data_IF_549568097302
#
_entry.id   IF_549568097302
#
_cell.length_a   1.000
_cell.length_b   1.000
_cell.length_c   1.000
_cell.angle_alpha   90.00
_cell.angle_beta   90.00
_cell.angle_gamma   90.00
#
_symmetry.space_group_name_H-M   'P 1'
#
loop_
_entity.id
_entity.type
_entity.pdbx_description
1 polymer ?
#
# COMPACT_ATOMS: atom_id res chain seq x y z
N UNK A 1 27.74 -2.84 -8.59
CA UNK A 1 26.41 -3.16 -8.65
C UNK A 1 25.96 -5.15 -8.89
N UNK A 2 26.68 -5.77 -9.52
CA UNK A 2 26.34 -7.17 -9.74
C UNK A 2 26.57 -8.23 -8.31
N UNK A 3 27.78 -7.72 -7.98
CA UNK A 3 27.97 -8.38 -6.25
C UNK A 3 26.67 -8.26 -5.60
N UNK A 4 26.14 -7.09 -5.39
CA UNK A 4 25.09 -6.61 -4.64
C UNK A 4 23.53 -7.28 -4.68
N UNK A 5 23.65 -7.26 -6.17
CA UNK A 5 22.69 -8.12 -6.71
C UNK A 5 22.56 -9.95 -6.13
N UNK A 6 23.48 -10.69 -6.58
CA UNK A 6 23.89 -12.07 -6.24
C UNK A 6 23.74 -11.96 -4.55
N UNK A 7 24.45 -11.17 -3.51
CA UNK A 7 23.97 -11.30 -1.81
C UNK A 7 22.23 -11.16 -1.86
N UNK A 8 21.68 -10.20 -2.37
CA UNK A 8 20.29 -10.02 -1.74
C UNK A 8 19.83 -11.64 -2.80
N UNK A 9 19.72 -12.33 -3.79
CA UNK A 9 19.38 -13.30 -4.35
C UNK A 9 19.68 -14.49 -3.24
N UNK A 10 21.23 -14.70 -2.99
CA UNK A 10 21.44 -15.45 -2.06
C UNK A 10 20.70 -15.86 -0.56
N UNK A 11 20.65 -14.34 -0.41
CA UNK A 11 19.71 -14.31 0.86
C UNK A 11 18.06 -14.77 0.82
N UNK A 12 17.61 -14.86 -0.54
CA UNK A 12 16.28 -14.88 -0.64
C UNK A 12 16.29 -16.60 -1.08
N UNK A 13 17.28 -17.29 -1.54
CA UNK A 13 17.35 -18.88 -1.77
C UNK A 13 17.72 -19.54 -0.45
N UNK A 14 18.69 -18.86 0.44
CA UNK A 14 18.47 -19.79 1.94
C UNK A 14 17.47 -19.84 2.82
N UNK A 15 16.44 -18.57 2.53
CA UNK A 15 15.15 -18.63 3.65
C UNK A 15 13.75 -19.89 2.95
N UNK A 16 15.02 -20.64 2.05
CA UNK A 16 13.24 -21.95 1.51
C UNK A 16 13.60 -23.30 2.60
N UNK A 17 13.84 -22.80 3.76
CA UNK A 17 13.90 -24.49 4.61
C UNK A 17 13.13 -24.66 5.19
N UNK A 18 12.29 -25.64 4.22
CA UNK A 18 11.37 -26.52 5.03
C UNK A 18 10.93 -26.21 6.24
N UNK A 19 9.82 -25.57 6.55
CA UNK A 19 9.25 -25.19 7.76
C UNK A 19 7.88 -25.42 7.24
N UNK A 20 7.41 -26.78 7.93
CA UNK A 20 5.83 -26.93 8.01
C UNK A 20 4.69 -25.41 7.97
N UNK A 21 5.14 -24.42 8.39
CA UNK A 21 4.47 -23.18 9.01
C UNK A 21 4.23 -22.23 7.87
N UNK A 22 5.04 -22.07 6.58
CA UNK A 22 4.91 -21.66 5.75
C UNK A 22 4.08 -21.16 5.00
N UNK A 23 3.10 -20.33 4.93
CA UNK A 23 2.12 -20.54 3.85
C UNK A 23 2.34 -19.34 3.07
N UNK A 24 2.10 -19.52 2.32
CA UNK A 24 1.49 -18.38 0.28
C UNK A 24 -0.01 -17.98 0.35
N UNK A 25 -0.48 -17.35 0.63
CA UNK A 25 -1.65 -16.49 0.25
C UNK A 25 -1.74 -15.21 -0.35
N UNK A 26 -2.58 -15.97 -1.99
CA UNK A 26 -2.75 -15.04 -2.71
C UNK A 26 -4.27 -14.29 -2.71
N UNK A 27 -4.66 -13.12 -3.15
CA UNK A 27 -5.91 -12.63 -3.27
C UNK A 27 -5.89 -11.46 -3.84
N UNK A 28 -7.18 -11.22 -4.32
CA UNK A 28 -7.94 -10.01 -4.66
C UNK A 28 -7.98 -8.45 -3.56
N UNK A 29 -7.76 -7.40 -3.51
CA UNK A 29 -8.33 -6.71 -3.10
C UNK A 29 -9.11 -5.33 -3.15
N UNK A 30 -10.15 -4.71 -2.46
CA UNK A 30 -10.17 -3.30 -2.62
C UNK A 30 -10.71 -2.19 -1.54
N UNK A 31 -10.75 -1.11 -1.67
CA UNK A 31 -10.34 -0.71 -0.81
C UNK A 31 -11.08 1.71 -1.20
N UNK A 32 -10.74 1.70 -0.26
CA UNK A 32 -11.65 3.39 0.19
C UNK A 32 -10.15 4.06 0.71
N UNK A 33 -9.38 5.48 -0.27
CA UNK A 33 -8.55 6.21 0.17
C UNK A 33 -8.93 7.32 1.06
N UNK A 34 -8.38 8.14 2.62
CA UNK A 34 -9.28 9.32 2.74
C UNK A 34 -7.59 10.23 2.59
N UNK A 35 -7.59 10.43 1.60
CA UNK A 35 -6.10 10.73 1.19
C UNK A 35 -6.17 12.99 1.47
N UNK A 36 -4.99 13.16 1.43
CA UNK A 36 -5.11 14.67 1.97
C UNK A 36 -3.40 14.89 1.01
N UNK A 37 -2.83 16.46 0.69
CA UNK A 37 -1.57 17.13 0.45
C UNK A 37 -1.76 17.75 2.21
N UNK A 38 -0.16 17.77 2.23
CA UNK A 38 0.64 17.90 4.04
C UNK A 38 0.91 19.52 3.36
N UNK A 39 1.09 20.47 3.93
CA UNK A 39 1.65 21.57 3.76
C UNK A 39 0.91 22.43 2.65
N UNK A 40 -0.01 22.10 2.18
CA UNK A 40 -0.91 22.70 0.75
C UNK A 40 -2.45 23.39 1.97
N UNK A 41 -1.92 24.48 1.95
CA UNK A 41 -3.09 25.57 2.42
C UNK A 41 -4.30 25.57 2.36
N UNK A 42 -5.47 25.40 2.53
CA UNK A 42 -6.86 24.81 2.86
C UNK A 42 -7.04 23.41 2.66
N UNK A 43 -5.77 22.86 2.25
CA UNK A 43 -6.10 21.13 2.10
C UNK A 43 -7.25 20.38 2.78
N UNK A 44 -8.33 19.73 2.19
CA UNK A 44 -9.36 18.50 2.85
C UNK A 44 -9.08 17.38 2.18
N UNK A 45 -9.32 16.40 3.21
CA UNK A 45 -9.28 15.26 2.39
C UNK A 45 -10.35 14.85 1.71
N UNK A 46 -9.29 14.01 0.27
CA UNK A 46 -10.30 13.47 -0.54
C UNK A 46 -10.46 12.07 -0.55
N UNK A 47 -11.85 11.83 -0.87
CA UNK A 47 -12.19 10.27 -0.93
C UNK A 47 -11.40 9.77 -2.26
N UNK A 48 -10.78 8.59 -2.08
CA UNK A 48 -10.44 7.62 -3.90
C UNK A 48 -10.51 6.36 -3.08
N UNK A 49 -10.65 5.37 -4.04
CA UNK A 49 -10.04 3.99 -4.22
C UNK A 49 -9.37 3.55 -4.71
N UNK A 50 -8.97 2.34 -3.88
CA UNK A 50 -7.97 0.99 -4.03
C UNK A 50 -8.44 -0.06 -4.85
N UNK A 51 -7.40 -1.01 -5.92
CA UNK A 51 -8.20 -2.19 -5.90
C UNK A 51 -6.53 -2.24 -6.45
N UNK A 52 -6.50 -3.69 -6.39
CA UNK A 52 -5.43 -4.98 -6.86
C UNK A 52 -5.19 -5.85 -6.05
N UNK A 53 -4.19 -6.70 -5.54
CA UNK A 53 -3.83 -7.93 -5.71
C UNK A 53 -2.94 -7.84 -3.89
N UNK A 54 -3.03 -8.92 -3.68
CA UNK A 54 -2.05 -8.91 -2.16
C UNK A 54 -1.36 -10.32 -1.90
N UNK A 55 -0.36 -10.67 -1.54
CA UNK A 55 0.35 -11.33 -1.39
C UNK A 55 0.47 -11.91 0.13
N UNK A 56 0.11 -12.34 1.13
CA UNK A 56 0.82 -12.85 2.42
C UNK A 56 1.47 -14.32 2.51
N UNK A 57 2.71 -14.01 2.96
CA UNK A 57 3.87 -15.20 3.52
C UNK A 57 3.47 -15.17 4.94
N UNK A 58 3.34 -16.29 5.21
CA UNK A 58 3.56 -16.64 7.03
C UNK A 58 4.86 -16.87 7.15
N UNK A 59 5.78 -16.55 8.19
CA UNK A 59 7.20 -17.00 8.49
C UNK A 59 6.71 -17.90 9.72
N UNK A 60 6.25 -17.29 10.59
CA UNK A 60 6.05 -18.63 11.22
C UNK A 60 4.25 -17.75 12.35
N UNK A 61 4.06 -18.66 13.13
CA UNK A 61 2.92 -17.82 13.95
C UNK A 61 2.52 -16.83 14.12
N UNK A 62 3.58 -16.01 14.31
CA UNK A 62 2.91 -14.95 14.70
C UNK A 62 3.62 -13.69 13.52
N UNK A 63 4.62 -13.71 12.81
CA UNK A 63 5.02 -13.16 12.01
C UNK A 63 5.04 -13.61 10.75
N UNK A 64 4.73 -12.74 9.69
CA UNK A 64 4.46 -12.63 8.61
C UNK A 64 4.91 -11.42 7.54
N UNK A 65 5.23 -11.87 6.13
CA UNK A 65 5.35 -10.54 5.50
C UNK A 65 3.80 -10.54 4.31
N UNK A 66 3.40 -8.94 4.14
CA UNK A 66 2.44 -9.04 3.22
C UNK A 66 3.27 -7.99 2.26
N UNK A 67 2.85 -7.83 0.94
CA UNK A 67 3.00 -7.38 -0.70
C UNK A 67 2.04 -7.17 -1.21
N UNK A 68 1.47 -5.87 -1.33
CA UNK A 68 0.85 -5.33 -2.20
C UNK A 68 0.83 -4.84 -3.62
N UNK A 69 0.10 -5.21 -4.99
CA UNK A 69 0.49 -4.93 -6.13
C UNK A 69 -0.95 -3.52 -6.55
N UNK A 70 -1.20 -2.13 -5.91
CA UNK A 70 -2.31 -1.90 -6.01
C UNK A 70 -2.55 -0.51 -6.84
N UNK A 71 -3.51 0.13 -7.21
CA UNK A 71 -3.85 0.87 -8.17
C UNK A 71 -4.27 1.62 -6.59
N UNK A 72 -4.05 3.01 -6.46
CA UNK A 72 -4.45 3.86 -5.27
C UNK A 72 -4.48 5.32 -6.24
N UNK A 73 -6.06 5.69 -5.76
CA UNK A 73 -5.99 7.19 -6.03
C UNK A 73 -6.28 7.89 -4.78
N UNK A 74 -5.46 9.04 -4.57
CA UNK A 74 -4.64 9.85 -3.79
C UNK A 74 -5.15 11.00 -4.39
N UNK A 75 -4.56 12.54 -2.88
CA UNK A 75 -4.93 13.24 -3.30
C UNK A 75 -5.88 14.30 -2.58
N UNK A 76 -5.80 15.53 -2.82
CA UNK A 76 -6.85 16.23 -1.99
C UNK A 76 -7.60 17.57 -2.53
N UNK A 77 -8.65 18.25 -1.60
CA UNK A 77 -9.45 19.13 -2.32
C UNK A 77 -9.20 20.37 -1.69
N UNK A 78 -9.51 21.75 -1.86
CA UNK A 78 -9.35 22.82 -1.83
C UNK A 78 -10.42 23.34 -0.66
N UNK A 79 -10.21 23.86 0.27
CA UNK A 79 -11.72 24.78 1.08
C UNK A 79 -11.89 25.63 0.02
N UNK A 80 -13.56 25.73 0.20
CA UNK A 80 -13.48 26.92 -0.43
C UNK A 80 -13.57 27.36 -2.08
N UNK A 81 -13.22 26.20 -2.81
CA UNK A 81 -13.27 25.82 -4.02
C UNK A 81 -13.57 24.73 -4.94
N UNK A 82 -14.00 24.44 -6.15
CA UNK A 82 -13.88 23.77 -7.03
C UNK A 82 -13.06 23.18 -7.02
N UNK A 83 -11.71 23.18 -7.12
CA UNK A 83 -10.72 22.55 -7.21
C UNK A 83 -10.47 21.36 -6.29
N UNK A 84 -9.81 20.10 -6.99
CA UNK A 84 -9.53 19.09 -6.66
C UNK A 84 -8.20 18.39 -7.25
N UNK A 85 -7.40 17.90 -6.80
CA UNK A 85 -6.13 17.39 -7.59
C UNK A 85 -6.38 15.79 -6.92
N UNK A 86 -6.26 14.59 -7.84
CA UNK A 86 -6.65 13.57 -8.20
C UNK A 86 -5.06 12.88 -8.41
N UNK A 87 -4.40 11.86 -7.66
CA UNK A 87 -2.94 11.92 -8.04
C UNK A 87 -3.67 10.19 -8.04
N UNK A 88 -3.45 9.51 -9.53
CA UNK A 88 -3.86 8.18 -9.37
C UNK A 88 -1.74 7.44 -9.50
N UNK A 89 -2.20 6.42 -8.61
CA UNK A 89 -0.91 5.87 -8.15
C UNK A 89 -0.89 4.54 -8.48
N UNK A 90 -0.06 3.80 -8.89
CA UNK A 90 0.69 2.57 -8.67
C UNK A 90 1.47 2.03 -7.65
N UNK A 91 1.36 1.59 -6.68
CA UNK A 91 1.84 1.25 -5.17
C UNK A 91 2.03 0.06 -5.21
N UNK A 92 3.07 -0.03 -4.36
CA UNK A 92 3.71 -1.59 -4.07
C UNK A 92 4.32 -1.74 -2.26
N UNK A 93 3.16 -1.95 -1.47
CA UNK A 93 3.75 -1.56 -0.11
C UNK A 93 3.62 -2.92 0.29
N UNK A 94 5.12 -2.87 0.80
CA UNK A 94 5.74 -4.56 1.92
C UNK A 94 5.91 -4.46 3.17
N UNK A 95 5.28 -5.13 3.62
CA UNK A 95 4.74 -4.82 5.35
C UNK A 95 5.22 -5.80 6.18
N UNK A 96 5.76 -5.81 7.06
CA UNK A 96 5.64 -6.87 7.92
C UNK A 96 4.48 -7.17 8.73
N UNK A 97 4.22 -8.30 8.97
CA UNK A 97 2.88 -8.37 9.92
C UNK A 97 3.14 -8.73 10.78
N UNK A 98 2.81 -8.73 12.50
CA UNK A 98 2.40 -9.10 13.33
C UNK A 98 1.01 -9.57 13.74
N UNK A 99 0.73 -11.08 13.71
CA UNK A 99 -0.33 -11.74 14.46
C UNK A 99 -0.57 -12.09 15.95
N UNK A 100 -2.10 -11.41 16.20
CA UNK A 100 -1.92 -11.29 17.87
C UNK A 100 -2.80 -12.95 18.15
N UNK A 101 -2.95 -13.43 17.37
CA UNK A 101 -3.78 -14.64 17.12
C UNK A 101 -2.98 -15.87 17.21
N UNK A 102 -3.09 -16.99 17.08
CA UNK A 102 -2.60 -18.47 17.17
C UNK A 102 -2.77 -18.82 15.84
N UNK A 103 -2.34 -19.85 14.90
CA UNK A 103 -2.06 -19.67 13.68
C UNK A 103 -3.35 -20.27 13.87
N UNK A 104 -4.11 -21.82 14.29
CA UNK A 104 -5.02 -22.48 14.02
C UNK A 104 -6.86 -21.42 14.49
N UNK A 105 -6.68 -20.29 15.03
CA UNK A 105 -7.71 -19.65 15.13
C UNK A 105 -8.24 -18.92 13.75
N UNK A 106 -9.32 -18.57 13.89
CA UNK A 106 -10.47 -18.40 12.46
C UNK A 106 -10.54 -16.89 12.47
N UNK A 107 -10.44 -16.00 13.44
CA UNK A 107 -9.85 -14.36 13.40
C UNK A 107 -8.76 -14.26 14.01
N UNK A 108 -7.93 -13.43 13.54
CA UNK A 108 -6.50 -13.34 13.60
C UNK A 108 -6.18 -11.86 13.46
N UNK A 109 -6.62 -11.28 14.37
CA UNK A 109 -5.84 -9.63 14.65
C UNK A 109 -4.55 -9.63 14.17
N UNK A 110 -4.24 -8.84 13.54
CA UNK A 110 -2.50 -7.83 13.33
C UNK A 110 -2.56 -6.57 13.08
N UNK A 111 -1.49 -6.53 13.40
CA UNK A 111 -0.63 -4.94 12.90
C UNK A 111 0.35 -5.04 12.08
N UNK A 112 1.09 -4.27 11.47
CA UNK A 112 1.57 -4.30 10.15
C UNK A 112 2.42 -2.78 10.00
N UNK A 113 3.71 -2.56 9.95
CA UNK A 113 4.38 -1.56 9.46
C UNK A 113 5.48 -2.33 7.95
N UNK A 114 5.72 -1.00 7.38
CA UNK A 114 6.68 -0.93 6.61
C UNK A 114 6.48 -0.31 5.11
N UNK A 115 7.47 -0.06 4.39
CA UNK A 115 8.19 0.87 3.26
C UNK A 115 6.83 0.74 2.35
N UNK A 116 6.64 1.70 1.31
CA UNK A 116 5.44 2.11 0.19
C UNK A 116 6.44 2.38 -1.28
N UNK A 117 6.65 1.98 -2.12
CA UNK A 117 7.27 2.61 -3.21
C UNK A 117 5.81 2.86 -4.44
N UNK A 118 5.48 3.92 -4.76
CA UNK A 118 4.13 4.82 -5.70
C UNK A 118 4.98 5.43 -6.75
N UNK A 119 4.26 4.74 -8.15
CA UNK A 119 4.54 5.13 -9.41
C UNK A 119 3.35 6.77 -9.95
N UNK A 120 3.44 7.46 -10.04
CA UNK A 120 2.17 8.52 -10.43
C UNK A 120 1.91 8.04 -11.99
N UNK A 121 0.61 7.22 -12.19
CA UNK A 121 0.21 7.26 -13.39
C UNK A 121 -1.11 8.57 -14.46
N UNK A 122 -1.34 9.31 -12.82
CA UNK A 122 -1.56 10.73 -13.52
C UNK A 122 -1.55 11.39 -12.48
N UNK A 123 -2.08 12.67 -12.90
CA UNK A 123 -2.21 13.63 -12.08
C UNK A 123 -3.57 14.64 -12.81
N UNK A 124 -4.46 14.70 -12.11
CA UNK A 124 -5.59 15.55 -13.05
C UNK A 124 -6.61 16.36 -11.94
N UNK A 125 -7.17 17.32 -12.17
CA UNK A 125 -7.46 18.50 -12.29
C UNK A 125 -9.46 17.60 -11.94
N UNK A 126 -10.39 18.33 -11.53
CA UNK A 126 -11.79 18.38 -11.48
C UNK A 126 -11.98 18.09 -12.49
N UNK A 127 -11.82 18.60 -13.60
CA UNK A 127 -12.52 18.91 -14.69
C UNK A 127 -11.87 17.69 -15.90
N UNK A 128 -10.71 16.97 -15.32
CA UNK A 128 -9.45 16.00 -15.89
C UNK A 128 -8.75 16.12 -16.75
N UNK A 129 -8.21 17.75 -16.80
CA UNK A 129 -7.18 18.20 -17.35
C UNK A 129 -6.04 17.65 -16.37
N UNK A 130 -4.65 17.32 -17.43
CA UNK A 130 -3.63 16.88 -16.88
C UNK A 130 -3.03 18.37 -15.79
N UNK A 131 -2.67 18.01 -14.91
CA UNK A 131 -1.90 19.19 -13.61
C UNK A 131 -0.35 19.15 -14.31
N UNK A 132 -0.22 20.11 -15.00
CA UNK A 132 1.63 20.36 -15.40
C UNK A 132 1.82 21.97 -15.19
N UNK A 133 2.58 22.25 -14.92
CA UNK A 133 3.45 23.66 -15.49
C UNK A 133 3.54 24.41 -16.38
N UNK A 134 3.83 25.58 -16.40
CA UNK A 134 3.77 26.60 -17.71
C UNK A 134 4.15 25.80 -18.88
N UNK A 135 5.37 25.53 -18.46
CA UNK A 135 5.95 24.56 -19.87
C UNK A 135 5.67 23.43 -20.32
N UNK A 136 4.42 22.84 -19.96
CA UNK A 136 3.54 21.43 -19.93
C UNK A 136 4.31 20.42 -19.37
N UNK A 137 5.74 20.54 -18.41
CA UNK A 137 6.14 19.49 -17.58
C UNK A 137 5.57 19.03 -16.59
N UNK A 138 5.43 17.94 -16.26
CA UNK A 138 4.62 17.53 -15.39
C UNK A 138 4.88 18.21 -13.64
N UNK A 139 3.53 18.69 -12.83
CA UNK A 139 4.02 19.34 -11.85
C UNK A 139 4.29 18.80 -11.00
N UNK A 140 3.64 17.17 -10.53
CA UNK A 140 3.97 16.32 -9.66
C UNK A 140 5.19 15.44 -10.41
N UNK A 141 6.59 14.58 -9.11
CA UNK A 141 7.08 13.78 -9.24
C UNK A 141 6.52 12.46 -9.53
N UNK A 142 7.34 11.48 -10.79
CA UNK A 142 6.64 10.48 -11.31
C UNK A 142 6.88 9.11 -9.55
N UNK A 143 7.40 9.32 -8.75
CA UNK A 143 8.05 8.70 -7.84
C UNK A 143 7.56 8.92 -6.53
N UNK A 144 6.82 8.24 -5.54
CA UNK A 144 6.53 8.84 -4.50
C UNK A 144 7.00 7.39 -3.31
N UNK A 145 8.03 7.51 -2.52
CA UNK A 145 8.32 6.45 -1.37
C UNK A 145 8.11 7.00 -0.16
N UNK A 146 7.26 6.36 0.56
CA UNK A 146 7.20 6.11 2.16
C UNK A 146 7.05 5.29 2.99
N UNK A 147 6.58 5.44 3.90
CA UNK A 147 6.40 4.49 4.94
C UNK A 147 4.22 4.07 5.50
N UNK A 148 4.52 3.30 6.08
CA UNK A 148 2.81 2.98 6.53
C UNK A 148 2.93 1.94 8.15
N UNK A 149 1.58 1.78 8.85
CA UNK A 149 1.31 1.72 9.86
C UNK A 149 0.16 1.50 9.62
N UNK A 150 -0.15 0.36 10.01
CA UNK A 150 -1.47 -0.30 10.23
C UNK A 150 -1.82 -1.24 10.91
N UNK A 151 -3.37 -1.30 11.25
CA UNK A 151 -3.60 -2.88 12.10
C UNK A 151 -5.10 -3.71 11.30
N UNK A 152 -5.22 -4.69 11.25
CA UNK A 152 -6.53 -5.42 11.05
C UNK A 152 -6.62 -6.68 11.43
N UNK A 153 -7.61 -7.61 10.38
CA UNK A 153 -7.83 -8.81 11.00
C UNK A 153 -7.72 -10.13 9.61
N UNK A 154 -7.61 -11.28 9.80
CA UNK A 154 -7.79 -12.71 8.80
C UNK A 154 -9.31 -12.95 9.47
N UNK A 155 -10.29 -13.25 8.98
CA UNK A 155 -11.06 -14.12 9.25
C UNK A 155 -11.29 -15.16 8.50
N UNK A 156 -11.50 -16.38 9.12
CA UNK A 156 -11.58 -18.15 7.88
C UNK A 156 -13.01 -17.82 7.48
N UNK A 157 -13.41 -17.55 6.63
CA UNK A 157 -14.74 -17.76 5.41
C UNK A 157 -14.90 -19.41 5.62
N UNK A 158 -13.59 -20.06 4.81
CA UNK A 158 -13.45 -21.65 4.73
C UNK A 158 -12.09 -22.07 4.75
N UNK A 159 -12.35 -23.27 4.97
CA UNK A 159 -11.14 -24.07 5.00
C UNK A 159 -10.06 -24.00 4.67
N UNK A 160 -10.17 -22.60 3.80
CA UNK A 160 -9.07 -22.54 2.75
C UNK A 160 -8.55 -20.95 2.26
N UNK A 161 -10.01 -20.46 2.70
CA UNK A 161 -10.54 -19.01 2.15
C UNK A 161 -10.07 -18.00 3.57
N UNK A 162 -9.75 -16.70 3.26
CA UNK A 162 -9.70 -15.92 4.47
C UNK A 162 -10.07 -14.51 3.58
N UNK A 163 -10.91 -14.01 4.82
CA UNK A 163 -11.51 -12.59 4.92
C UNK A 163 -9.88 -11.37 5.23
N UNK A 164 -9.92 -10.61 4.08
CA UNK A 164 -8.45 -9.58 5.26
C UNK A 164 -8.95 -8.54 5.09
N UNK A 165 -8.98 -7.97 6.17
CA UNK A 165 -9.02 -6.23 6.35
C UNK A 165 -8.22 -5.70 7.14
N UNK A 166 -8.04 -4.47 6.69
CA UNK A 166 -6.79 -3.94 6.84
C UNK A 166 -7.20 -2.06 6.83
N UNK A 167 -6.83 -1.55 8.17
CA UNK A 167 -6.57 0.01 8.32
C UNK A 167 -5.38 0.45 8.45
N UNK A 168 -4.67 1.31 7.41
CA UNK A 168 -3.32 1.96 7.67
C UNK A 168 -3.20 3.43 7.19
N UNK A 169 -2.21 3.81 7.79
CA UNK A 169 -2.28 5.34 7.86
C UNK A 169 -1.08 5.48 6.90
N UNK A 170 -0.86 5.64 5.69
CA UNK A 170 0.52 6.00 5.09
C UNK A 170 0.96 7.40 4.78
N UNK A 171 2.20 7.87 4.82
CA UNK A 171 2.90 9.17 4.70
C UNK A 171 4.01 9.20 3.36
N UNK A 172 3.97 9.88 2.86
CA UNK A 172 5.46 10.18 1.73
C UNK A 172 6.54 10.63 2.67
N UNK A 173 7.99 10.00 2.70
CA UNK A 173 8.58 10.58 2.48
C UNK A 173 9.70 11.34 2.04
N UNK A 174 9.58 11.31 0.86
CA UNK A 174 10.04 11.88 -0.57
C UNK A 174 8.60 13.31 -0.81
N UNK A 175 9.36 14.58 -1.47
CA UNK A 175 8.76 15.16 -1.52
C UNK A 175 7.79 14.58 -2.91
N UNK A 176 6.32 15.06 -3.41
CA UNK A 176 5.37 14.85 -4.35
C UNK A 176 5.56 16.05 -5.57
N UNK A 177 6.37 16.98 -5.31
CA UNK A 177 6.68 18.17 -6.43
C UNK A 177 7.74 18.93 -6.16
N UNK A 178 8.59 19.18 -6.91
CA UNK A 178 10.14 19.96 -6.94
C UNK A 178 9.71 21.00 -7.28
N UNK A 179 8.72 21.79 -7.93
CA UNK A 179 7.96 23.01 -8.43
C UNK A 179 8.11 24.07 -7.26
N UNK A 180 7.88 24.04 -6.48
CA UNK A 180 8.13 25.11 -5.18
C UNK A 180 8.68 24.25 -3.65
N UNK A 181 9.44 25.54 -3.33
CA UNK A 181 10.16 25.70 -2.18
C UNK A 181 9.55 24.54 -0.58
N UNK A 182 8.20 24.25 -1.07
CA UNK A 182 7.38 23.76 -0.09
C UNK A 182 7.33 22.14 -0.13
N UNK A 183 7.89 21.37 1.15
CA UNK A 183 7.92 20.10 1.01
C UNK A 183 6.32 19.04 0.57
N UNK A 184 5.62 19.23 -0.06
CA UNK A 184 4.84 18.55 -0.40
C UNK A 184 4.49 17.04 -0.19
N UNK A 185 3.50 16.85 0.66
CA UNK A 185 3.86 15.06 0.62
C UNK A 185 2.22 14.61 0.60
N UNK A 186 2.47 13.35 0.06
CA UNK A 186 0.67 12.99 0.13
C UNK A 186 0.47 11.91 1.79
N UNK A 187 -0.38 11.93 2.28
CA UNK A 187 -0.86 11.23 3.51
C UNK A 187 -2.14 10.68 3.43
N UNK A 188 -2.33 9.29 3.67
CA UNK A 188 -3.64 9.02 3.45
C UNK A 188 -4.12 7.84 4.48
N UNK A 189 -5.18 7.75 5.09
CA UNK A 189 -5.69 6.78 5.91
C UNK A 189 -6.37 5.74 4.77
N UNK A 190 -6.28 4.82 4.64
CA UNK A 190 -6.83 3.82 3.75
C UNK A 190 -7.58 2.31 4.55
N UNK A 191 -8.86 2.28 4.08
CA UNK A 191 -9.76 1.07 4.44
C UNK A 191 -9.64 0.01 3.03
N UNK A 192 -8.74 -1.27 3.50
CA UNK A 192 -9.02 -2.27 2.99
C UNK A 192 -9.81 -3.23 2.95
N UNK A 193 -10.26 -3.79 2.45
CA UNK A 193 -10.83 -5.76 2.52
C UNK A 193 -10.43 -6.75 0.85
N UNK A 194 -10.21 -7.85 1.36
CA UNK A 194 -9.52 -8.35 0.55
C UNK A 194 -9.73 -9.96 0.75
N UNK A 195 -9.88 -11.04 -0.36
CA UNK A 195 -10.18 -12.41 -0.21
C UNK A 195 -8.42 -13.12 -0.49
N UNK A 196 -8.04 -13.91 0.54
CA UNK A 196 -7.14 -14.72 0.14
C UNK A 196 -6.95 -16.35 0.12
N UNK A 197 -6.28 -16.66 -0.95
CA UNK A 197 -6.32 -18.09 -1.10
C UNK A 197 -5.08 -18.69 -0.48
N UNK A 198 -4.81 -19.66 0.01
CA UNK A 198 -3.46 -20.56 -0.32
C UNK A 198 -2.95 -20.72 -1.34
N UNK A 199 -1.69 -20.88 -1.92
CA UNK A 199 -0.45 -21.31 -3.05
C UNK A 199 -0.32 -22.41 -2.49
N UNK A 200 0.22 -22.52 -1.75
CA UNK A 200 0.72 -24.18 -1.52
C UNK A 200 0.08 -24.76 -0.17
N UNK A 201 -0.55 -25.82 -0.46
CA UNK A 201 -1.21 -26.64 0.17
C UNK A 201 -1.60 -28.07 -0.29
N UNK A 202 -0.76 -28.80 0.24
CA UNK A 202 -0.95 -29.93 0.30
C UNK A 202 -1.58 -30.44 1.44
N UNK A 203 -2.72 -31.56 0.99
CA UNK A 203 -3.60 -32.07 1.70
C UNK A 203 -2.96 -32.20 3.14
#
# INVERSE_FOLDING_TARGET
MSRLIYSILIIITFGLSNSKAQTLSVGPLLGANFSTISELPNAKSRIGISAGAFANYSIDEHFGLNVKLIFSQLGTKIDNSTLSNRLNYFQIPVSGVYFLGEAGNSFRPKIFVGPYLGFLLSAKDNDGNAIVIANGDDYYNKVDIGGQIGAGFNYRLKSRTWLNVDASYASSFTKISDVTNVAYKNTALSLNVGVSFPINGTN
#
